data_IF_396923853242
#
_entry.id   IF_396923853242
#
_cell.length_a   1.000
_cell.length_b   1.000
_cell.length_c   1.000
_cell.angle_alpha   90.00
_cell.angle_beta   90.00
_cell.angle_gamma   90.00
#
_symmetry.space_group_name_H-M   'P 1'
#
loop_
_entity.id
_entity.type
_entity.pdbx_description
1 polymer ?
#
# COMPACT_ATOMS: atom_id res chain seq x y z
N UNK A 1 -42.42 -10.60 -62.80
CA UNK A 1 -42.54 -10.06 -61.58
C UNK A 1 -41.65 -10.72 -60.38
N UNK A 2 -40.33 -9.94 -60.52
CA UNK A 2 -39.73 -10.47 -59.55
C UNK A 2 -39.46 -9.80 -58.20
N UNK A 3 -39.89 -10.02 -57.02
CA UNK A 3 -39.37 -9.80 -55.78
C UNK A 3 -38.21 -9.84 -55.55
N UNK A 4 -37.77 -8.58 -54.99
CA UNK A 4 -36.26 -8.61 -54.78
C UNK A 4 -36.08 -8.37 -53.44
N UNK A 5 -35.44 -10.03 -52.95
CA UNK A 5 -35.00 -10.35 -51.43
C UNK A 5 -33.52 -9.87 -51.58
N UNK A 6 -33.26 -8.92 -50.34
CA UNK A 6 -32.84 -8.17 -49.55
C UNK A 6 -33.08 -7.15 -48.43
N UNK A 7 -33.78 -7.65 -47.70
CA UNK A 7 -34.32 -6.72 -46.75
C UNK A 7 -32.85 -6.21 -45.76
N UNK A 8 -32.73 -5.33 -45.25
CA UNK A 8 -32.01 -4.18 -44.28
C UNK A 8 -31.95 -5.50 -43.38
N UNK A 9 -30.42 -5.90 -42.45
CA UNK A 9 -30.07 -6.33 -41.96
C UNK A 9 -28.76 -5.70 -40.95
N UNK A 10 -28.63 -4.14 -41.06
CA UNK A 10 -27.69 -3.43 -40.59
C UNK A 10 -27.68 -2.50 -39.73
N UNK A 11 -28.34 -3.20 -38.23
CA UNK A 11 -28.07 -2.24 -37.05
C UNK A 11 -27.90 -3.61 -35.81
N UNK A 12 -27.07 -3.93 -35.54
CA UNK A 12 -26.34 -4.18 -34.22
C UNK A 12 -26.23 -3.80 -33.03
N UNK A 13 -26.21 -3.20 -32.21
CA UNK A 13 -25.75 -1.92 -31.13
C UNK A 13 -25.36 -3.14 -30.25
N UNK A 14 -25.14 -4.63 -30.34
CA UNK A 14 -24.53 -5.28 -29.63
C UNK A 14 -22.75 -5.34 -30.35
N UNK A 15 -22.87 -5.08 -31.24
CA UNK A 15 -21.09 -5.41 -31.56
C UNK A 15 -20.27 -3.89 -30.94
N UNK A 16 -21.45 -2.90 -30.87
CA UNK A 16 -20.83 -1.62 -30.13
C UNK A 16 -20.30 -2.04 -29.26
N UNK A 17 -21.43 -2.69 -28.06
CA UNK A 17 -21.17 -2.79 -26.94
C UNK A 17 -19.81 -3.74 -26.63
N UNK A 18 -19.72 -4.70 -27.77
CA UNK A 18 -18.33 -5.90 -27.13
C UNK A 18 -17.60 -5.47 -27.58
N UNK A 19 -17.36 -4.23 -28.16
CA UNK A 19 -16.12 -3.71 -28.96
C UNK A 19 -15.80 -2.79 -27.45
N UNK A 20 -16.67 -1.81 -26.85
CA UNK A 20 -16.59 -1.39 -25.59
C UNK A 20 -15.95 -1.99 -24.48
N UNK A 21 -17.00 -3.44 -23.91
CA UNK A 21 -16.23 -3.90 -23.23
C UNK A 21 -14.66 -4.58 -23.71
N UNK A 22 -14.74 -4.82 -24.52
CA UNK A 22 -13.36 -5.48 -25.45
C UNK A 22 -12.36 -4.34 -24.58
N UNK A 23 -11.90 -2.95 -25.33
CA UNK A 23 -11.45 -2.03 -24.89
C UNK A 23 -11.37 -1.74 -23.71
N UNK A 24 -12.33 -1.79 -22.86
CA UNK A 24 -12.36 -1.47 -20.99
C UNK A 24 -11.41 -2.64 -20.46
N UNK A 25 -11.76 -3.76 -20.59
CA UNK A 25 -10.98 -5.16 -20.26
C UNK A 25 -9.55 -5.11 -20.79
N UNK A 26 -9.40 -4.59 -21.88
CA UNK A 26 -7.77 -4.60 -22.24
C UNK A 26 -7.19 -3.38 -21.76
N UNK A 27 -7.54 -2.11 -21.49
CA UNK A 27 -7.04 -1.18 -21.21
C UNK A 27 -6.76 -1.58 -19.38
N UNK A 28 -7.39 -2.39 -18.95
CA UNK A 28 -7.46 -2.80 -17.64
C UNK A 28 -6.04 -4.00 -17.21
N UNK A 29 -6.02 -4.68 -18.26
CA UNK A 29 -4.46 -5.72 -18.39
C UNK A 29 -3.39 -5.03 -18.80
N UNK A 30 -3.25 -3.49 -19.09
CA UNK A 30 -1.66 -3.05 -19.13
C UNK A 30 -1.54 -2.17 -18.13
N UNK A 31 -2.39 -2.41 -16.80
CA UNK A 31 -2.00 -1.54 -15.95
C UNK A 31 -1.37 -2.48 -14.79
N UNK A 32 -0.92 -4.23 -15.47
CA UNK A 32 -0.97 -4.79 -13.74
C UNK A 32 0.24 -4.45 -13.58
N UNK A 33 1.58 -4.55 -13.87
CA UNK A 33 2.75 -4.45 -13.45
C UNK A 33 3.71 -2.99 -14.17
N UNK A 34 3.61 -1.81 -13.11
CA UNK A 34 3.97 -0.81 -13.67
C UNK A 34 5.58 -1.01 -12.72
N UNK A 35 5.76 -2.04 -11.65
CA UNK A 35 6.81 -2.21 -10.71
C UNK A 35 7.68 -3.59 -10.97
N UNK A 36 8.98 -3.64 -11.34
CA UNK A 36 9.34 -4.87 -11.13
C UNK A 36 10.20 -4.92 -9.81
N UNK A 37 10.69 -6.30 -9.68
CA UNK A 37 11.73 -6.65 -8.91
C UNK A 37 11.15 -6.72 -7.58
N UNK A 38 12.21 -6.07 -6.38
CA UNK A 38 12.01 -6.20 -5.15
C UNK A 38 10.63 -5.34 -4.82
N UNK A 39 10.08 -4.30 -5.44
CA UNK A 39 9.04 -3.10 -5.12
C UNK A 39 7.86 -3.82 -5.77
N UNK A 40 7.66 -4.49 -6.23
CA UNK A 40 6.67 -5.35 -6.68
C UNK A 40 6.41 -6.63 -6.22
N UNK A 41 7.12 -7.02 -5.59
CA UNK A 41 7.23 -8.55 -4.84
C UNK A 41 6.54 -7.66 -3.00
N UNK A 42 6.84 -6.51 -2.61
CA UNK A 42 6.55 -5.72 -1.58
C UNK A 42 5.39 -5.57 -1.77
N UNK A 43 4.74 -4.89 -2.50
CA UNK A 43 3.18 -4.57 -3.29
C UNK A 43 2.48 -5.66 -3.56
N UNK A 44 3.08 -6.58 -4.17
CA UNK A 44 2.08 -8.32 -3.82
C UNK A 44 1.52 -9.08 -2.51
N UNK A 45 2.82 -8.72 -1.67
CA UNK A 45 2.44 -9.32 -0.49
C UNK A 45 2.25 -8.18 0.63
N UNK A 46 1.74 -7.14 0.09
CA UNK A 46 1.19 -5.86 1.07
C UNK A 46 -0.71 -6.48 0.90
N UNK A 47 -1.03 -6.75 -0.04
CA UNK A 47 -2.52 -7.64 0.68
C UNK A 47 -3.66 -6.20 -0.19
N UNK A 48 -4.30 -6.12 0.96
CA UNK A 48 -5.56 -5.04 1.01
C UNK A 48 -4.11 -3.63 1.15
N UNK A 49 -3.66 -3.20 1.50
CA UNK A 49 -2.34 -2.09 1.75
C UNK A 49 -1.66 -1.36 0.10
N UNK A 50 -1.46 -2.25 -0.72
CA UNK A 50 -1.35 -2.22 -2.04
C UNK A 50 -1.44 -0.93 -2.29
N UNK A 51 -2.92 -0.57 -2.07
CA UNK A 51 -2.90 1.01 -2.76
C UNK A 51 -2.52 2.15 -2.54
N UNK A 52 -2.09 1.44 -0.91
CA UNK A 52 -1.55 2.74 -0.18
C UNK A 52 0.35 3.10 -0.40
N UNK A 53 0.61 1.64 -0.95
CA UNK A 53 1.87 1.94 -1.27
C UNK A 53 1.87 2.65 -2.65
N UNK A 54 1.65 2.16 -3.25
CA UNK A 54 1.10 2.66 -4.68
C UNK A 54 0.92 4.12 -4.95
N UNK A 55 -0.07 4.56 -4.09
CA UNK A 55 -0.36 6.18 -3.51
C UNK A 55 0.99 6.67 -3.84
N UNK A 56 2.34 5.93 -2.61
CA UNK A 56 3.28 6.87 -2.33
C UNK A 56 4.26 7.53 -3.52
N UNK A 57 4.07 5.70 -4.02
CA UNK A 57 5.45 6.25 -5.63
C UNK A 57 4.47 6.56 -6.66
N UNK A 58 3.28 6.74 -6.76
CA UNK A 58 2.75 7.65 -7.66
C UNK A 58 2.79 9.44 -7.59
N UNK A 59 2.73 9.66 -5.74
CA UNK A 59 3.16 10.96 -5.50
C UNK A 59 3.87 11.00 -5.94
N UNK A 60 5.08 10.72 -5.29
CA UNK A 60 6.78 10.99 -5.91
C UNK A 60 6.89 10.78 -7.45
N UNK A 61 6.43 10.63 -7.93
CA UNK A 61 6.94 10.10 -9.13
C UNK A 61 6.23 11.55 -10.19
N UNK A 62 4.49 12.22 -9.72
CA UNK A 62 4.11 13.35 -10.29
C UNK A 62 4.09 14.45 -9.63
N UNK A 63 5.21 14.01 -8.57
CA UNK A 63 5.80 15.63 -8.53
C UNK A 63 7.58 15.44 -8.80
N UNK A 64 7.76 14.56 -9.84
CA UNK A 64 9.08 14.90 -10.37
C UNK A 64 10.30 14.86 -8.99
N UNK A 65 9.86 14.23 -8.45
CA UNK A 65 11.30 14.18 -7.29
C UNK A 65 11.39 12.75 -7.03
N UNK A 66 12.77 12.57 -7.59
CA UNK A 66 13.08 11.27 -8.20
C UNK A 66 13.98 10.82 -6.75
N UNK A 67 14.69 11.62 -5.94
CA UNK A 67 15.05 11.45 -5.14
C UNK A 67 14.11 10.43 -4.11
N UNK A 68 13.50 11.51 -3.81
CA UNK A 68 12.17 10.88 -2.57
C UNK A 68 11.32 9.26 -3.34
N UNK A 69 11.12 9.53 -4.90
CA UNK A 69 10.64 8.46 -5.17
C UNK A 69 11.95 6.96 -5.08
N UNK A 70 12.94 7.08 -4.97
CA UNK A 70 14.11 6.16 -4.81
C UNK A 70 14.02 5.72 -3.42
N UNK A 71 13.75 6.72 -2.87
CA UNK A 71 13.84 6.59 -1.19
C UNK A 71 12.31 5.55 -0.67
N UNK A 72 11.58 6.51 -1.31
CA UNK A 72 10.26 5.36 -1.41
C UNK A 72 10.07 3.97 -1.79
N UNK A 73 10.77 3.91 -3.21
CA UNK A 73 11.21 2.37 -3.79
C UNK A 73 11.95 1.30 -2.66
N UNK A 74 12.70 2.03 -2.20
CA UNK A 74 13.90 1.35 -1.07
C UNK A 74 12.82 1.08 0.31
N UNK A 75 12.48 2.05 0.78
CA UNK A 75 11.59 1.93 1.84
C UNK A 75 10.63 0.72 1.83
N UNK A 76 9.63 0.87 0.86
CA UNK A 76 8.64 -0.18 0.34
C UNK A 76 9.52 -2.05 0.05
N UNK A 77 10.53 -1.83 -0.60
CA UNK A 77 11.33 -2.77 -1.35
C UNK A 77 11.67 -3.95 0.81
N UNK A 78 11.96 -2.50 1.36
CA UNK A 78 12.55 -3.24 2.65
C UNK A 78 11.46 -3.26 4.15
N UNK A 79 9.87 -2.94 3.43
CA UNK A 79 8.92 -3.45 4.75
C UNK A 79 8.81 -4.67 4.46
N UNK A 80 8.77 -5.68 3.80
CA UNK A 80 8.65 -7.59 4.27
C UNK A 80 9.02 -7.85 5.21
N UNK A 81 8.80 -8.13 6.34
CA UNK A 81 8.89 -9.19 7.44
C UNK A 81 9.35 -7.78 8.48
N UNK A 82 9.54 -6.58 8.13
CA UNK A 82 9.49 -5.56 9.61
C UNK A 82 7.92 -5.70 10.02
N UNK A 83 8.11 -5.73 11.12
CA UNK A 83 6.77 -5.48 11.88
C UNK A 83 7.14 -4.82 13.04
N UNK A 84 5.86 -4.24 13.87
CA UNK A 84 5.87 -4.25 15.24
C UNK A 84 5.23 -4.86 16.37
N UNK A 85 5.25 -4.77 17.47
CA UNK A 85 3.99 -6.15 18.60
C UNK A 85 3.75 -4.72 19.18
N UNK A 86 2.51 -5.36 19.30
CA UNK A 86 1.07 -4.57 19.33
C UNK A 86 0.11 -5.30 20.81
N UNK A 87 -0.09 -5.23 21.96
CA UNK A 87 -1.29 -5.44 22.72
C UNK A 87 -1.33 -4.49 23.75
N UNK A 88 -2.50 -4.42 24.63
CA UNK A 88 -3.13 -3.11 24.87
C UNK A 88 -2.31 -2.77 26.30
N UNK A 89 -1.16 -3.78 26.75
CA UNK A 89 -0.50 -3.36 27.66
C UNK A 89 1.05 -2.70 26.88
N UNK A 90 1.32 -2.77 26.18
CA UNK A 90 2.45 -2.02 25.23
C UNK A 90 1.94 -0.49 24.64
N UNK A 91 0.85 -0.65 24.21
CA UNK A 91 0.12 0.37 23.74
C UNK A 91 -0.15 1.64 24.77
N UNK A 92 -0.82 1.24 25.86
CA UNK A 92 -0.91 1.53 27.05
C UNK A 92 0.35 2.18 27.63
N UNK A 93 1.31 1.67 27.66
CA UNK A 93 2.57 2.06 28.29
C UNK A 93 2.91 2.96 27.30
N UNK A 94 3.41 2.90 25.98
CA UNK A 94 3.41 4.17 24.60
C UNK A 94 2.88 5.33 25.04
N UNK A 95 1.91 5.38 25.08
CA UNK A 95 0.90 6.34 25.44
C UNK A 95 1.03 7.50 26.95
N UNK A 96 1.34 6.18 27.84
CA UNK A 96 1.79 7.11 29.63
C UNK A 96 3.30 7.67 29.11
N UNK A 97 4.25 6.80 28.59
CA UNK A 97 5.09 7.76 28.20
C UNK A 97 4.85 8.92 27.70
N UNK A 98 4.15 8.98 26.80
CA UNK A 98 4.34 9.89 25.59
C UNK A 98 3.50 11.23 26.45
N UNK A 99 2.41 10.88 27.52
CA UNK A 99 1.43 11.89 28.25
C UNK A 99 2.74 12.40 29.15
N UNK A 100 3.27 11.64 30.09
CA UNK A 100 4.08 11.84 31.22
C UNK A 100 5.60 12.58 30.82
N UNK A 101 5.93 12.40 29.56
CA UNK A 101 6.87 12.99 29.07
C UNK A 101 6.80 13.23 27.56
N UNK A 102 6.16 14.57 27.38
CA UNK A 102 5.89 15.14 25.85
C UNK A 102 6.84 15.48 25.54
N UNK A 103 8.07 16.49 26.30
CA UNK A 103 9.57 16.93 25.75
C UNK A 103 10.47 15.54 25.97
N UNK A 104 10.50 14.25 25.87
CA UNK A 104 11.42 13.23 25.69
C UNK A 104 12.00 13.44 24.56
N UNK A 105 13.40 13.41 24.03
CA UNK A 105 13.78 13.24 22.92
C UNK A 105 13.73 12.29 22.40
N UNK A 106 13.60 11.61 21.05
CA UNK A 106 13.12 10.75 20.25
C UNK A 106 14.40 9.57 20.88
N UNK A 107 15.26 9.58 20.48
CA UNK A 107 16.51 8.79 21.13
C UNK A 107 15.99 8.08 22.32
N UNK A 108 16.07 8.90 23.35
CA UNK A 108 15.38 8.39 24.36
C UNK A 108 14.48 7.33 24.59
N UNK A 109 13.47 8.01 23.70
CA UNK A 109 12.01 7.03 23.52
C UNK A 109 12.57 5.66 22.75
N UNK A 110 13.15 5.71 21.95
CA UNK A 110 13.56 4.97 20.97
C UNK A 110 13.95 3.58 22.21
N UNK A 111 14.76 3.91 23.45
CA UNK A 111 15.58 3.03 24.19
C UNK A 111 13.97 2.43 25.46
N UNK A 112 13.67 3.97 25.86
CA UNK A 112 12.44 3.21 26.90
C UNK A 112 11.52 2.11 26.23
N UNK A 113 10.73 2.62 24.90
CA UNK A 113 10.19 1.81 24.65
C UNK A 113 10.24 0.34 23.73
N UNK A 114 11.82 -0.08 24.28
CA UNK A 114 12.39 -1.52 24.24
C UNK A 114 11.98 -2.26 25.61
N UNK A 115 11.78 -1.16 26.67
CA UNK A 115 11.79 -1.91 27.77
C UNK A 115 10.90 -2.88 28.25
N UNK A 116 9.47 -2.56 27.96
CA UNK A 116 8.24 -3.87 27.92
C UNK A 116 8.76 -5.28 27.38
N UNK A 117 9.80 -4.99 26.12
CA UNK A 117 10.27 -6.13 25.54
C UNK A 117 10.89 -7.00 25.84
N UNK A 118 11.53 -6.64 27.11
CA UNK A 118 12.83 -7.76 27.80
C UNK A 118 11.51 -8.88 28.47
N UNK A 119 10.19 -8.23 29.24
CA UNK A 119 9.76 -8.69 30.01
C UNK A 119 8.61 -10.42 29.40
N UNK A 120 8.64 -11.41 29.12
CA UNK A 120 8.41 -12.54 28.02
C UNK A 120 6.61 -11.72 28.53
N UNK A 121 6.13 -11.91 29.84
CA UNK A 121 4.31 -11.38 30.01
C UNK A 121 4.14 -10.24 29.46
N UNK A 122 4.96 -9.56 29.33
CA UNK A 122 4.19 -8.22 28.04
C UNK A 122 4.42 -8.63 26.50
N UNK A 123 5.02 -9.42 26.18
CA UNK A 123 4.91 -9.96 24.53
C UNK A 123 3.98 -11.01 24.13
N UNK A 124 3.77 -11.86 25.67
CA UNK A 124 3.56 -13.05 25.67
C UNK A 124 2.10 -13.55 24.39
N UNK A 125 1.37 -12.31 24.48
CA UNK A 125 0.31 -12.12 24.23
C UNK A 125 -0.11 -11.14 22.34
N UNK A 126 0.99 -10.61 22.71
CA UNK A 126 1.72 -9.88 21.66
C UNK A 126 1.17 -10.13 19.93
N UNK A 127 0.53 -9.17 19.15
CA UNK A 127 0.36 -9.73 17.72
C UNK A 127 1.38 -8.89 16.96
N UNK A 128 1.84 -9.73 16.25
CA UNK A 128 2.57 -8.80 14.78
C UNK A 128 1.90 -7.59 13.64
N UNK A 129 2.22 -6.79 13.93
CA UNK A 129 1.91 -5.06 12.83
C UNK A 129 2.47 -5.28 11.99
N UNK A 130 2.71 -5.81 10.94
CA UNK A 130 3.30 -5.80 9.79
C UNK A 130 3.79 -4.32 8.85
N UNK A 131 4.68 -3.69 8.83
CA UNK A 131 4.40 -2.51 7.81
C UNK A 131 4.12 -2.55 6.81
N UNK A 132 4.66 -3.31 6.32
CA UNK A 132 3.55 -3.55 4.94
C UNK A 132 2.62 -3.67 4.82
N UNK A 133 1.47 -4.13 6.05
CA UNK A 133 0.25 -4.29 6.16
C UNK A 133 -0.61 -3.08 6.65
N UNK A 134 0.41 -2.09 7.18
CA UNK A 134 -0.52 -0.89 7.95
C UNK A 134 0.20 0.36 7.69
N UNK A 135 1.28 0.39 7.17
CA UNK A 135 1.47 2.01 6.89
C UNK A 135 1.54 2.88 5.74
N UNK A 136 0.66 3.90 6.30
CA UNK A 136 -0.81 4.56 5.36
C UNK A 136 0.49 5.69 4.01
N UNK A 137 -0.25 5.70 3.25
CA UNK A 137 0.57 6.55 2.38
C UNK A 137 1.08 8.22 3.42
N UNK A 138 -0.14 8.43 3.31
CA UNK A 138 -0.11 10.20 4.72
C UNK A 138 0.90 10.15 5.16
N UNK A 139 1.38 9.00 6.13
CA UNK A 139 2.63 8.68 7.09
C UNK A 139 3.78 8.53 6.08
N UNK A 140 3.98 7.74 4.95
CA UNK A 140 5.27 7.82 4.39
C UNK A 140 5.58 9.03 3.25
N UNK A 141 4.54 9.49 2.69
CA UNK A 141 4.85 10.69 2.12
C UNK A 141 5.06 12.01 3.02
N UNK A 142 4.50 12.25 4.36
CA UNK A 142 4.90 13.02 5.17
C UNK A 142 6.47 13.04 5.96
N UNK A 143 7.18 11.68 5.69
CA UNK A 143 8.35 11.34 6.49
C UNK A 143 9.81 10.69 5.75
N UNK A 144 9.13 11.10 3.86
CA UNK A 144 10.19 10.72 2.78
C UNK A 144 10.58 12.19 2.09
#
# INVERSE_FOLDING_TARGET
>A
MSYNRYGDCQDFPFMQIVTKIMLFTGTLLFLSCQYSGPVEEALRQSGRNRSELERVLDFYREKGDDLSLQAAKFLISEMPGHHSLENSSLSEFRQALDTMYPQMSNVIKRVVYQVPYRKDEFVANAEKRYDLETLSADYLIAHI
#
